data_IF_392197175638
#
_entry.id   IF_392197175638
#
_cell.length_a   1.000
_cell.length_b   1.000
_cell.length_c   1.000
_cell.angle_alpha   90.00
_cell.angle_beta   90.00
_cell.angle_gamma   90.00
#
_symmetry.space_group_name_H-M   'P 1'
#
loop_
_entity.id
_entity.type
_entity.pdbx_description
1 polymer ?
#
# COMPACT_ATOMS: atom_id res chain seq x y z
N UNK A 1 1.18 -24.28 -21.95
CA UNK A 1 0.00 -23.95 -21.42
C UNK A 1 -0.19 -23.33 -20.27
N UNK A 2 0.04 -22.23 -19.71
CA UNK A 2 -0.35 -21.74 -18.49
C UNK A 2 -1.88 -21.19 -18.19
N UNK A 3 -2.39 -22.26 -17.44
CA UNK A 3 -3.95 -21.65 -17.49
C UNK A 3 -3.84 -21.07 -16.15
N UNK A 4 -4.10 -19.36 -16.43
CA UNK A 4 -4.25 -18.35 -15.49
C UNK A 4 -5.19 -19.14 -14.74
N UNK A 5 -5.00 -19.39 -13.53
CA UNK A 5 -5.95 -19.88 -12.77
C UNK A 5 -6.34 -18.42 -12.00
N UNK A 6 -7.50 -18.02 -11.91
CA UNK A 6 -7.80 -16.43 -11.18
C UNK A 6 -7.85 -17.09 -9.88
N UNK A 7 -7.40 -16.11 -8.79
CA UNK A 7 -7.15 -16.56 -7.37
C UNK A 7 -8.49 -15.30 -6.81
N UNK A 8 -9.20 -15.54 -5.55
CA UNK A 8 -9.68 -15.13 -5.43
C UNK A 8 -9.42 -14.29 -3.99
N UNK A 9 -10.03 -13.62 -3.14
CA UNK A 9 -10.37 -13.57 -1.43
C UNK A 9 -10.04 -14.74 -0.90
N UNK A 10 -11.57 -15.56 -1.25
CA UNK A 10 -12.02 -16.85 -0.72
C UNK A 10 -10.45 -17.56 -1.00
N UNK A 11 -9.70 -17.84 -1.64
CA UNK A 11 -8.92 -18.76 -1.83
C UNK A 11 -7.29 -18.52 -0.72
N UNK A 12 -7.39 -17.43 0.38
CA UNK A 12 -6.82 -17.07 1.05
C UNK A 12 -7.03 -17.78 1.89
N UNK A 13 -5.96 -18.15 3.01
CA UNK A 13 -6.08 -19.31 4.49
C UNK A 13 -7.00 -18.64 5.26
N UNK A 14 -8.45 -19.29 5.98
CA UNK A 14 -9.08 -18.56 7.14
C UNK A 14 -8.48 -18.03 8.19
N UNK A 15 -7.38 -18.58 8.61
CA UNK A 15 -6.38 -18.47 9.56
C UNK A 15 -5.75 -17.09 9.54
N UNK A 16 -5.50 -16.42 10.25
CA UNK A 16 -4.89 -15.13 10.30
C UNK A 16 -3.40 -15.11 10.80
N UNK A 17 -2.57 -14.60 10.40
CA UNK A 17 -1.43 -15.19 10.71
C UNK A 17 -0.57 -13.96 10.86
N UNK A 18 0.30 -13.97 12.14
CA UNK A 18 1.06 -12.60 12.56
C UNK A 18 2.02 -11.95 11.50
N UNK A 19 2.18 -10.67 11.53
CA UNK A 19 2.66 -9.91 10.02
C UNK A 19 3.01 -8.55 10.85
N UNK A 20 4.28 -8.07 10.43
CA UNK A 20 4.79 -6.76 10.64
C UNK A 20 5.03 -6.18 10.11
N UNK A 21 4.82 -4.68 9.87
CA UNK A 21 4.85 -3.22 8.99
C UNK A 21 5.70 -2.34 9.66
N UNK A 22 6.97 -1.72 9.96
CA UNK A 22 7.35 -0.96 10.15
C UNK A 22 7.18 -0.76 11.84
N UNK A 23 7.84 -2.34 12.68
CA UNK A 23 7.31 -1.99 14.06
C UNK A 23 6.01 -2.70 14.26
N UNK A 24 4.89 -2.07 13.63
CA UNK A 24 3.20 -2.16 13.87
C UNK A 24 2.73 -3.69 13.55
N UNK A 25 3.13 -4.75 14.83
CA UNK A 25 2.36 -5.75 14.55
C UNK A 25 1.25 -5.80 14.10
N UNK A 26 0.41 -6.98 13.53
CA UNK A 26 -0.95 -6.98 13.38
C UNK A 26 -1.17 -8.26 12.36
N UNK A 27 -2.57 -8.87 12.24
CA UNK A 27 -2.96 -9.92 11.75
C UNK A 27 -3.20 -9.66 9.92
N UNK A 28 -2.32 -11.09 9.26
CA UNK A 28 -3.10 -10.89 7.96
C UNK A 28 -3.35 -12.63 7.40
N UNK A 29 -3.97 -12.21 6.18
CA UNK A 29 -4.29 -14.28 5.68
C UNK A 29 -3.38 -14.30 4.94
N UNK A 30 -2.85 -15.60 4.57
CA UNK A 30 -1.65 -16.08 3.54
C UNK A 30 -2.00 -16.61 2.14
N UNK A 31 -1.47 -16.06 1.25
CA UNK A 31 -2.03 -16.60 0.21
C UNK A 31 -2.11 -18.29 -0.19
N UNK A 32 -2.24 -18.99 -1.07
CA UNK A 32 -1.94 -20.40 -1.21
C UNK A 32 -0.37 -20.57 -1.39
N UNK A 33 -0.04 -21.68 -1.07
CA UNK A 33 1.67 -22.33 -1.36
C UNK A 33 1.42 -21.97 -2.99
N UNK A 34 0.80 -22.41 -3.75
CA UNK A 34 0.73 -22.30 -5.36
C UNK A 34 1.67 -20.87 -5.44
N UNK A 35 0.67 -20.07 -5.38
CA UNK A 35 0.86 -18.58 -5.62
C UNK A 35 2.49 -18.02 -4.71
N UNK A 36 2.34 -18.45 -3.53
CA UNK A 36 3.84 -17.92 -3.00
C UNK A 36 4.81 -18.35 -3.56
N UNK A 37 4.91 -19.81 -4.06
CA UNK A 37 6.18 -20.33 -4.53
C UNK A 37 6.15 -19.94 -6.03
N UNK A 38 5.45 -19.44 -6.65
CA UNK A 38 5.08 -18.92 -8.18
C UNK A 38 6.01 -17.58 -7.67
N UNK A 39 5.53 -16.62 -6.89
CA UNK A 39 5.87 -14.92 -6.68
C UNK A 39 7.32 -15.59 -6.17
N UNK A 40 7.40 -16.49 -4.96
CA UNK A 40 8.95 -16.48 -4.78
C UNK A 40 10.19 -16.87 -5.76
N UNK A 41 9.85 -18.02 -7.05
CA UNK A 41 10.51 -17.67 -7.98
C UNK A 41 10.74 -16.67 -9.20
N UNK A 42 9.26 -15.36 -9.11
CA UNK A 42 9.74 -14.29 -9.70
C UNK A 42 10.66 -13.46 -8.57
N UNK A 43 10.71 -13.49 -7.99
CA UNK A 43 11.74 -12.49 -6.74
C UNK A 43 12.94 -13.11 -6.46
N UNK A 44 13.01 -14.22 -7.14
CA UNK A 44 14.01 -15.54 -6.67
C UNK A 44 14.69 -15.07 -5.05
N UNK A 45 13.67 -15.29 -4.31
CA UNK A 45 13.64 -15.13 -2.90
C UNK A 45 12.29 -15.48 -2.14
N UNK A 46 12.28 -16.47 -1.38
CA UNK A 46 10.92 -16.79 -0.18
C UNK A 46 10.30 -15.55 0.01
N UNK A 47 9.12 -15.27 -0.27
CA UNK A 47 7.98 -14.43 -0.06
C UNK A 47 6.66 -14.90 -0.13
N UNK A 48 5.53 -14.55 0.96
CA UNK A 48 4.48 -14.41 0.83
C UNK A 48 3.23 -12.69 0.27
N UNK A 49 2.51 -13.98 -0.48
CA UNK A 49 1.26 -12.94 -0.68
C UNK A 49 0.37 -12.41 0.53
N UNK A 50 -0.37 -11.65 0.97
CA UNK A 50 -0.79 -11.27 2.09
C UNK A 50 -1.92 -10.29 2.33
N UNK A 51 -3.29 -10.64 2.58
CA UNK A 51 -4.07 -10.06 2.27
C UNK A 51 -4.57 -9.63 3.95
N UNK A 52 -5.15 -8.57 4.24
CA UNK A 52 -5.75 -8.06 5.83
C UNK A 52 -6.81 -8.68 6.49
N UNK A 53 -7.44 -9.65 5.49
CA UNK A 53 -8.66 -10.36 5.88
C UNK A 53 -10.00 -9.53 5.74
N UNK A 54 -11.32 -10.08 6.18
CA UNK A 54 -12.03 -9.08 6.11
C UNK A 54 -12.17 -8.38 7.70
N UNK A 55 -11.81 -8.98 8.79
CA UNK A 55 -11.84 -7.56 9.78
C UNK A 55 -9.89 -7.18 10.07
N UNK A 56 -10.05 -6.19 9.85
CA UNK A 56 -8.50 -5.27 10.20
C UNK A 56 -8.30 -5.21 11.57
N UNK A 57 -7.01 -5.66 11.81
CA UNK A 57 -6.34 -5.74 13.04
C UNK A 57 -5.36 -4.30 13.23
N UNK A 58 -4.73 -3.99 11.90
CA UNK A 58 -3.85 -2.70 12.35
C UNK A 58 -4.52 -1.57 12.04
N UNK A 59 -4.03 -0.41 12.59
CA UNK A 59 -4.81 0.93 12.82
C UNK A 59 -3.67 2.01 12.98
N UNK A 60 -3.93 3.28 12.35
CA UNK A 60 -3.29 4.66 12.03
C UNK A 60 -2.67 4.39 13.17
N UNK A 61 -1.17 4.97 13.56
CA UNK A 61 -0.79 5.22 14.82
C UNK A 61 -1.17 6.84 15.18
N UNK A 62 -1.62 6.75 16.96
CA UNK A 62 -2.39 7.97 17.31
C UNK A 62 -4.11 8.10 16.94
N UNK A 63 -4.32 7.25 15.88
CA UNK A 63 -5.85 6.90 15.62
C UNK A 63 -6.25 5.83 15.35
N UNK A 64 -6.63 5.22 16.77
CA UNK A 64 -6.72 3.35 16.85
C UNK A 64 -7.84 3.60 16.51
N UNK A 65 -9.01 4.04 16.11
CA UNK A 65 -10.41 3.86 15.23
C UNK A 65 -10.34 3.77 13.83
N UNK A 66 -9.04 3.88 12.92
CA UNK A 66 -8.63 4.00 11.96
C UNK A 66 -7.95 2.84 11.38
N UNK A 67 -8.69 2.26 10.52
CA UNK A 67 -7.91 1.04 9.86
C UNK A 67 -6.82 1.46 8.62
N UNK A 68 -5.62 0.69 9.01
CA UNK A 68 -4.94 0.79 8.20
C UNK A 68 -4.31 -0.59 7.65
N UNK A 69 -4.20 -0.51 6.26
CA UNK A 69 -3.19 -2.12 5.37
C UNK A 69 -2.11 -1.87 5.23
N UNK A 70 -1.58 -2.44 4.33
CA UNK A 70 -0.08 -2.76 4.57
C UNK A 70 0.62 -1.20 4.30
N UNK A 71 -0.38 0.05 4.21
CA UNK A 71 0.37 1.49 3.98
C UNK A 71 1.01 2.06 5.29
N UNK A 72 2.13 2.99 4.82
CA UNK A 72 3.27 3.28 5.61
C UNK A 72 2.52 3.64 6.95
N UNK A 73 1.69 4.32 6.82
CA UNK A 73 0.96 5.71 7.99
C UNK A 73 -0.52 6.00 7.89
N UNK A 74 -0.88 6.55 6.46
CA UNK A 74 -2.03 7.07 6.62
C UNK A 74 -2.70 5.98 5.38
N UNK A 75 -4.85 5.93 5.39
CA UNK A 75 -5.07 5.08 4.22
C UNK A 75 -4.82 5.50 2.82
N UNK A 76 -5.04 6.96 3.28
CA UNK A 76 -4.80 8.03 1.96
C UNK A 76 -3.59 9.09 1.80
N UNK A 77 -2.88 9.11 0.47
CA UNK A 77 -2.34 9.96 0.32
C UNK A 77 -2.58 11.25 -0.60
N UNK A 78 -2.73 12.33 -0.34
CA UNK A 78 -3.04 13.84 -1.56
C UNK A 78 -1.70 13.91 -1.56
N UNK A 79 -1.72 14.69 -2.96
CA UNK A 79 -0.72 15.22 -3.29
C UNK A 79 -1.32 16.49 -4.16
N UNK A 80 -0.87 17.16 -4.65
CA UNK A 80 -0.77 18.57 -5.44
C UNK A 80 0.16 19.02 -6.38
N UNK A 81 -1.01 18.59 -7.81
CA UNK A 81 -0.12 19.38 -9.00
C UNK A 81 0.92 20.49 -8.90
N UNK A 82 0.66 21.60 -8.12
CA UNK A 82 1.01 22.78 -7.71
C UNK A 82 2.42 22.76 -6.84
N UNK A 83 2.48 21.62 -6.33
CA UNK A 83 3.34 21.52 -5.09
C UNK A 83 4.46 20.29 -6.24
N UNK A 84 3.94 19.49 -6.86
CA UNK A 84 4.93 18.99 -7.91
C UNK A 84 5.52 19.62 -8.65
N UNK A 85 4.55 20.79 -9.47
CA UNK A 85 5.59 21.88 -10.11
C UNK A 85 6.37 22.74 -9.34
N UNK A 86 6.23 23.11 -8.26
CA UNK A 86 7.30 23.69 -7.32
C UNK A 86 8.84 22.90 -7.12
N UNK A 87 8.28 21.61 -6.93
CA UNK A 87 9.39 20.87 -6.85
C UNK A 87 10.42 20.35 -7.88
N UNK A 88 9.61 20.63 -9.14
CA UNK A 88 10.08 20.47 -11.04
C UNK A 88 10.67 21.35 -11.10
N UNK A 89 11.19 22.54 -10.72
CA UNK A 89 11.22 23.85 -10.66
C UNK A 89 12.59 23.80 -10.20
N UNK A 90 12.73 23.44 -8.82
CA UNK A 90 13.44 23.23 -8.28
C UNK A 90 14.86 22.20 -8.39
N UNK A 91 14.26 20.85 -9.05
CA UNK A 91 14.91 19.57 -8.66
C UNK A 91 15.14 19.32 -10.58
N UNK A 92 16.84 19.13 -10.96
CA UNK A 92 17.09 18.92 -12.49
C UNK A 92 16.87 17.47 -12.85
N UNK A 93 16.45 16.51 -11.67
CA UNK A 93 16.09 15.32 -12.36
C UNK A 93 14.52 15.42 -12.07
N UNK A 94 14.23 15.83 -13.35
CA UNK A 94 12.45 15.61 -13.72
C UNK A 94 11.77 14.06 -13.19
N UNK A 95 11.07 15.04 -12.11
CA UNK A 95 10.13 14.00 -10.77
C UNK A 95 9.11 13.62 -11.69
N UNK A 96 8.53 12.49 -11.86
CA UNK A 96 7.03 12.26 -11.83
C UNK A 96 5.98 12.20 -10.66
N UNK A 97 4.78 12.48 -10.74
CA UNK A 97 3.79 12.45 -9.98
C UNK A 97 3.73 11.00 -9.02
N UNK A 98 3.86 9.74 -10.03
CA UNK A 98 4.02 8.38 -9.78
C UNK A 98 5.21 7.85 -9.14
N UNK A 99 6.00 8.66 -8.78
CA UNK A 99 6.82 8.61 -7.74
C UNK A 99 6.73 8.82 -6.34
N UNK A 100 5.51 9.41 -6.14
CA UNK A 100 5.07 10.15 -5.07
C UNK A 100 3.89 9.02 -4.45
N UNK A 101 3.55 8.09 -5.38
CA UNK A 101 2.48 7.23 -5.25
C UNK A 101 0.96 7.73 -4.20
N UNK A 102 0.60 9.15 -4.52
CA UNK A 102 -0.56 9.42 -4.24
C UNK A 102 -1.83 8.57 -4.37
N UNK A 103 -2.63 8.14 -3.47
CA UNK A 103 -3.96 7.78 -4.05
C UNK A 103 -5.30 8.90 -5.07
N UNK A 104 -4.83 10.16 -4.30
CA UNK A 104 -5.74 10.94 -5.03
C UNK A 104 -4.53 12.20 -5.34
N UNK A 105 -4.72 12.93 -6.66
CA UNK A 105 -4.18 14.29 -7.03
C UNK A 105 -4.76 15.13 -7.14
N UNK A 106 -4.92 16.60 -6.20
CA UNK A 106 -5.71 17.19 -6.68
C UNK A 106 -5.03 18.52 -7.22
N UNK A 107 -5.93 19.28 -8.57
CA UNK A 107 -5.39 20.64 -9.30
C UNK A 107 -6.12 21.70 -8.60
N UNK A 108 -5.80 22.77 -8.99
CA UNK A 108 -6.29 24.12 -9.36
C UNK A 108 -5.86 24.62 -7.32
N UNK A 109 -5.14 23.75 -6.66
CA UNK A 109 -4.60 24.07 -5.10
C UNK A 109 -3.53 25.05 -5.20
N UNK A 110 -3.51 26.10 -5.13
CA UNK A 110 -1.71 27.17 -4.79
C UNK A 110 -1.04 25.68 -4.05
N UNK A 111 0.25 25.83 -4.46
CA UNK A 111 1.50 24.80 -4.14
C UNK A 111 1.64 25.19 -2.16
N UNK A 112 1.79 24.68 -1.43
CA UNK A 112 2.04 24.36 -0.20
C UNK A 112 0.85 24.32 0.85
N UNK A 113 -0.60 24.75 -0.11
CA UNK A 113 -1.42 24.92 0.68
C UNK A 113 -1.69 23.23 1.40
N UNK A 114 -1.80 22.73 2.65
CA UNK A 114 -2.32 21.68 3.34
C UNK A 114 -3.93 21.41 2.37
N UNK A 115 -4.22 20.42 2.24
CA UNK A 115 -5.39 19.48 1.61
C UNK A 115 -5.64 18.89 2.85
N UNK A 116 -6.81 19.52 3.27
CA UNK A 116 -7.35 19.07 4.56
C UNK A 116 -7.25 17.71 4.78
N UNK A 117 -6.60 17.22 5.89
CA UNK A 117 -6.64 15.93 6.35
C UNK A 117 -5.08 15.50 6.58
N UNK A 118 -4.23 15.81 7.03
CA UNK A 118 -3.06 15.72 7.67
C UNK A 118 -2.13 17.05 8.49
#
# INVERSE_FOLDING_TARGET
>A
MAVAHMFVFADFATQDAPTEVWGTHFTARIAPDAINKWLSGFFSREVQLRWVGPQMTRRVKRHNTVPLSFADGYPYLLANEASLRDLQQRCPASVKMEQFRPNLVVSGASAGKKIAGK
#
